data_IF_406358957964
#
_entry.id   IF_406358957964
#
_cell.length_a   1.000
_cell.length_b   1.000
_cell.length_c   1.000
_cell.angle_alpha   90.00
_cell.angle_beta   90.00
_cell.angle_gamma   90.00
#
_symmetry.space_group_name_H-M   'P 1'
#
loop_
_entity.id
_entity.type
_entity.pdbx_description
1 polymer ?
#
# COMPACT_ATOMS: atom_id res chain seq x y z
N UNK A 1 18.51 23.86 18.28
CA UNK A 1 17.42 24.17 18.63
C UNK A 1 15.92 23.10 18.06
N UNK A 2 15.27 22.61 18.65
CA UNK A 2 14.80 21.51 17.90
C UNK A 2 13.46 21.60 17.99
N UNK A 3 12.75 21.66 16.53
CA UNK A 3 11.27 22.30 15.83
C UNK A 3 10.45 20.61 16.24
N UNK A 4 9.86 20.26 16.83
CA UNK A 4 8.75 19.29 17.13
C UNK A 4 7.61 20.07 15.33
N UNK A 5 7.69 19.39 15.04
CA UNK A 5 6.39 19.64 13.80
C UNK A 5 5.38 18.14 14.26
N UNK A 6 4.32 19.17 15.02
CA UNK A 6 3.12 17.79 15.59
C UNK A 6 2.17 18.17 14.01
N UNK A 7 1.46 17.09 13.50
CA UNK A 7 0.83 17.52 12.47
C UNK A 7 -0.62 17.86 13.31
N UNK A 8 -1.12 19.06 13.00
CA UNK A 8 -2.49 19.20 13.45
C UNK A 8 -3.55 19.11 12.63
N UNK A 9 -4.26 18.32 12.91
CA UNK A 9 -5.66 17.76 11.99
C UNK A 9 -6.04 18.84 12.53
N UNK A 10 -7.09 20.21 12.09
CA UNK A 10 -8.18 21.00 12.36
C UNK A 10 -9.57 20.67 12.42
N UNK A 11 -9.97 20.11 13.30
CA UNK A 11 -11.52 20.05 13.35
C UNK A 11 -12.51 21.50 13.59
N UNK A 12 -13.22 21.84 12.62
CA UNK A 12 -14.17 23.16 12.58
C UNK A 12 -15.11 22.44 13.86
N UNK A 13 -15.56 22.72 15.38
CA UNK A 13 -16.37 22.80 15.62
C UNK A 13 -17.26 24.37 15.48
N UNK A 14 -18.69 24.10 15.28
CA UNK A 14 -19.57 25.03 15.33
C UNK A 14 -20.54 25.44 16.06
N UNK A 15 -20.44 26.26 16.85
CA UNK A 15 -21.12 26.80 17.63
C UNK A 15 -22.61 26.57 17.79
N UNK A 16 -23.23 25.93 19.07
CA UNK A 16 -24.84 25.85 18.91
C UNK A 16 -25.28 26.64 19.69
N UNK A 17 -26.65 27.60 18.54
CA UNK A 17 -27.48 28.54 19.19
C UNK A 17 -28.56 28.01 19.71
N UNK A 18 -28.66 27.96 20.92
CA UNK A 18 -29.98 27.32 21.63
C UNK A 18 -30.99 28.48 21.55
N UNK A 19 -31.89 28.08 20.32
CA UNK A 19 -33.25 29.30 20.22
C UNK A 19 -34.56 28.35 21.18
N UNK A 20 -34.97 28.30 22.01
CA UNK A 20 -36.13 27.61 22.89
C UNK A 20 -37.21 27.45 21.86
N UNK A 21 -37.84 26.29 22.07
CA UNK A 21 -39.14 26.36 21.59
C UNK A 21 -40.64 27.06 22.42
N UNK A 22 -41.13 27.59 21.24
CA UNK A 22 -42.85 27.81 21.76
C UNK A 22 -43.88 26.94 20.33
N UNK A 23 -44.71 26.47 20.45
CA UNK A 23 -45.78 25.88 20.02
C UNK A 23 -46.98 26.94 20.16
N UNK A 24 -47.66 27.68 19.40
CA UNK A 24 -49.23 27.83 19.48
C UNK A 24 -49.37 28.01 18.29
N UNK A 25 -50.92 28.42 17.99
CA UNK A 25 -51.88 27.43 16.99
C UNK A 25 -52.70 28.61 16.50
N UNK A 26 -53.58 28.10 15.37
CA UNK A 26 -54.74 28.43 14.76
C UNK A 26 -54.86 29.29 13.39
N UNK A 27 -55.15 28.85 12.13
CA UNK A 27 -56.09 29.30 11.04
C UNK A 27 -56.30 30.63 10.73
N UNK A 28 -55.48 31.22 9.41
CA UNK A 28 -56.97 31.68 8.58
C UNK A 28 -56.74 31.72 7.36
N UNK A 29 -57.79 31.31 6.35
CA UNK A 29 -58.03 31.47 5.10
C UNK A 29 -57.88 32.95 4.51
N UNK A 30 -57.66 32.74 3.15
CA UNK A 30 -58.18 33.79 1.98
C UNK A 30 -57.40 33.83 0.68
N UNK A 31 -57.97 33.36 -0.49
CA UNK A 31 -58.03 34.31 -2.00
C UNK A 31 -56.95 34.12 -2.68
N UNK A 32 -56.66 33.57 -4.12
CA UNK A 32 -56.55 34.11 -4.94
C UNK A 32 -57.16 35.49 -5.92
N UNK A 33 -56.17 35.73 -7.00
CA UNK A 33 -56.67 35.25 -8.08
C UNK A 33 -55.40 35.54 -9.41
N UNK A 34 -55.13 34.36 -9.96
CA UNK A 34 -54.92 34.09 -11.56
C UNK A 34 -53.77 34.71 -12.07
N UNK A 35 -53.18 34.28 -13.04
CA UNK A 35 -53.59 33.63 -14.52
C UNK A 35 -51.30 33.54 -15.10
N UNK A 36 -51.53 32.65 -15.88
CA UNK A 36 -52.39 31.85 -17.26
C UNK A 36 -51.68 30.50 -17.04
N UNK A 37 -52.38 29.62 -17.60
CA UNK A 37 -52.05 28.51 -18.25
C UNK A 37 -51.58 27.72 -19.60
N UNK A 38 -50.25 26.97 -20.14
CA UNK A 38 -50.92 26.54 -21.19
C UNK A 38 -50.58 24.93 -21.41
N UNK A 39 -51.61 24.01 -21.72
CA UNK A 39 -51.84 22.55 -21.81
C UNK A 39 -50.89 21.76 -22.07
N UNK A 40 -50.23 21.08 -21.68
CA UNK A 40 -50.55 19.49 -21.69
C UNK A 40 -50.12 18.92 -22.84
N UNK A 41 -49.56 17.69 -22.62
CA UNK A 41 -49.50 16.68 -23.30
C UNK A 41 -49.41 15.24 -22.08
N UNK A 42 -50.59 14.18 -22.34
CA UNK A 42 -50.49 12.77 -21.30
C UNK A 42 -49.52 11.70 -22.01
N UNK A 43 -49.25 11.12 -21.14
CA UNK A 43 -48.99 9.81 -20.78
C UNK A 43 -49.04 8.94 -19.49
N UNK A 44 -49.56 7.93 -19.28
CA UNK A 44 -50.62 7.20 -18.44
C UNK A 44 -49.70 6.24 -17.18
N UNK A 45 -49.90 6.25 -16.17
CA UNK A 45 -49.23 6.28 -14.54
C UNK A 45 -49.08 4.49 -14.43
N UNK A 46 -47.79 4.73 -13.40
CA UNK A 46 -47.38 3.37 -12.96
C UNK A 46 -47.18 3.76 -11.73
N UNK A 47 -47.64 3.05 -11.03
CA UNK A 47 -47.77 2.66 -9.47
C UNK A 47 -47.05 3.12 -8.88
N UNK A 48 -47.48 4.29 -7.52
CA UNK A 48 -46.97 4.32 -6.06
C UNK A 48 -46.60 3.09 -5.38
N UNK A 49 -45.14 2.78 -5.19
CA UNK A 49 -44.25 2.44 -3.80
C UNK A 49 -43.43 3.55 -3.03
N UNK A 50 -44.36 4.07 -2.07
CA UNK A 50 -43.37 5.25 -0.86
C UNK A 50 -42.40 4.12 -0.38
N UNK A 51 -41.03 4.69 -0.26
CA UNK A 51 -40.47 4.27 0.85
C UNK A 51 -39.73 5.27 0.64
N UNK A 52 -39.70 6.21 1.68
CA UNK A 52 -38.89 7.22 2.52
C UNK A 52 -37.83 7.68 1.89
N UNK A 53 -37.45 9.06 1.48
CA UNK A 53 -36.63 9.97 1.54
C UNK A 53 -36.06 10.00 3.11
N UNK A 54 -34.70 9.71 3.34
CA UNK A 54 -34.46 9.53 4.68
C UNK A 54 -33.13 10.35 4.42
N UNK A 55 -32.45 11.50 4.31
CA UNK A 55 -31.93 12.51 4.48
C UNK A 55 -30.16 12.09 3.84
N UNK A 56 -30.08 13.33 3.29
CA UNK A 56 -28.93 14.22 2.44
C UNK A 56 -27.97 13.93 3.87
N UNK A 57 -27.28 13.17 3.72
CA UNK A 57 -25.52 12.91 4.29
C UNK A 57 -24.40 13.68 3.81
N UNK A 58 -24.58 14.83 4.64
CA UNK A 58 -23.60 16.06 3.62
C UNK A 58 -22.19 15.08 3.89
N UNK A 59 -21.71 14.54 3.08
CA UNK A 59 -20.07 14.06 3.63
C UNK A 59 -19.32 15.64 3.69
N UNK A 60 -18.92 15.40 4.72
CA UNK A 60 -17.48 16.36 5.51
C UNK A 60 -16.20 15.87 4.58
N UNK A 61 -16.21 16.21 3.71
CA UNK A 61 -14.87 16.02 2.17
C UNK A 61 -13.54 16.23 3.39
N UNK A 62 -12.73 15.32 3.49
CA UNK A 62 -11.44 15.67 4.94
C UNK A 62 -10.27 16.18 3.38
N UNK A 63 -10.04 17.34 4.11
CA UNK A 63 -8.57 18.39 3.08
C UNK A 63 -7.70 17.77 4.15
N UNK A 64 -6.50 18.07 2.99
CA UNK A 64 -5.26 18.31 3.48
C UNK A 64 -4.43 18.90 2.82
N UNK A 65 -3.23 19.82 3.65
CA UNK A 65 -2.43 20.86 3.25
C UNK A 65 -1.79 20.65 1.84
N UNK A 66 -1.74 21.00 0.73
CA UNK A 66 -0.27 21.14 -0.18
C UNK A 66 1.22 21.04 0.48
N UNK A 67 2.12 20.08 0.71
CA UNK A 67 3.32 21.05 0.97
C UNK A 67 3.59 21.78 0.15
N UNK A 68 3.80 21.69 -1.13
CA UNK A 68 4.10 22.76 -1.86
C UNK A 68 4.01 24.32 -1.79
N UNK A 69 2.63 24.53 -2.31
CA UNK A 69 1.57 25.21 -2.10
C UNK A 69 0.42 26.06 -1.13
N UNK A 70 0.51 25.11 -0.13
CA UNK A 70 -0.36 25.02 1.48
C UNK A 70 -1.75 25.73 0.89
N UNK A 71 -2.36 25.07 0.06
CA UNK A 71 -3.47 25.09 -0.01
C UNK A 71 -4.03 24.00 0.20
N UNK A 72 -5.51 24.20 0.76
CA UNK A 72 -5.98 22.80 1.00
C UNK A 72 -6.93 21.91 0.27
N UNK A 73 -6.83 21.01 -0.14
CA UNK A 73 -7.23 19.72 -1.06
C UNK A 73 -7.73 18.94 -0.70
N UNK A 74 -9.08 18.40 -1.36
CA UNK A 74 -9.68 17.36 -0.88
C UNK A 74 -8.58 16.16 -1.50
N UNK A 75 -9.29 15.28 -0.81
CA UNK A 75 -8.57 13.82 -0.87
C UNK A 75 -8.55 13.06 -2.25
N UNK A 76 -9.43 13.39 -2.73
CA UNK A 76 -9.70 13.04 -4.26
C UNK A 76 -8.71 13.81 -4.71
N UNK A 77 -8.50 15.35 -5.27
CA UNK A 77 -7.81 15.63 -5.76
C UNK A 77 -6.26 16.26 -5.43
N UNK A 78 -6.05 15.27 -4.31
CA UNK A 78 -4.50 15.60 -3.90
C UNK A 78 -3.87 14.76 -4.98
N UNK A 79 -3.70 13.38 -5.51
CA UNK A 79 -2.93 13.54 -6.29
C UNK A 79 -2.77 13.94 -7.54
N UNK A 80 -3.76 14.41 -8.23
CA UNK A 80 -3.44 15.33 -9.42
C UNK A 80 -3.03 16.18 -9.10
N UNK A 81 -3.60 17.12 -7.87
CA UNK A 81 -2.78 18.62 -7.71
C UNK A 81 -0.84 18.12 -7.65
N UNK A 82 -0.52 17.18 -6.72
CA UNK A 82 0.58 17.08 -6.64
C UNK A 82 1.56 16.71 -8.00
N UNK A 83 0.48 16.03 -9.00
CA UNK A 83 1.27 15.88 -10.33
C UNK A 83 1.52 17.12 -11.01
N UNK A 84 0.46 17.97 -10.68
CA UNK A 84 0.48 19.15 -11.31
C UNK A 84 2.03 20.13 -11.11
N UNK A 85 1.85 20.04 -10.08
CA UNK A 85 3.44 20.84 -9.49
C UNK A 85 4.38 20.04 -9.97
N UNK A 86 4.47 18.71 -10.49
CA UNK A 86 6.17 17.89 -11.10
C UNK A 86 5.68 18.41 -12.40
N UNK A 87 4.58 18.14 -13.00
CA UNK A 87 4.61 19.14 -14.57
C UNK A 87 4.84 20.45 -14.52
N UNK A 88 4.64 21.23 -14.09
CA UNK A 88 5.17 22.58 -13.63
C UNK A 88 6.44 22.85 -13.90
N UNK A 89 7.13 22.24 -12.45
CA UNK A 89 8.68 22.69 -12.57
C UNK A 89 9.04 21.30 -13.41
N UNK A 90 8.57 20.19 -14.39
CA UNK A 90 9.42 19.59 -15.25
C UNK A 90 8.97 20.53 -16.70
N UNK A 91 8.48 21.29 -16.76
CA UNK A 91 8.67 22.28 -17.86
C UNK A 91 9.62 23.59 -17.69
N UNK A 92 9.44 23.84 -16.34
CA UNK A 92 10.40 25.30 -15.80
C UNK A 92 9.07 26.40 -15.41
N UNK A 93 8.21 25.88 -15.35
CA UNK A 93 7.02 27.17 -14.85
C UNK A 93 7.01 27.05 -13.39
N UNK A 94 6.94 28.38 -12.61
CA UNK A 94 6.57 28.26 -11.13
C UNK A 94 4.68 28.04 -11.15
N UNK A 95 4.38 27.54 -9.47
CA UNK A 95 3.18 27.17 -9.40
C UNK A 95 2.64 28.94 -9.57
N UNK A 96 1.31 29.05 -10.03
CA UNK A 96 0.58 30.17 -10.21
C UNK A 96 -0.63 30.21 -9.77
N UNK A 97 -0.81 29.60 -8.09
CA UNK A 97 -2.28 29.52 -7.86
C UNK A 97 -3.44 29.25 -8.90
N UNK A 98 -3.27 27.85 -8.95
CA UNK A 98 -4.48 26.92 -9.73
C UNK A 98 -4.54 27.53 -10.91
N UNK A 99 -3.75 29.23 -11.33
CA UNK A 99 -4.59 29.36 -13.15
C UNK A 99 -3.02 28.53 -13.48
N UNK A 100 -2.92 27.74 -15.04
CA UNK A 100 -2.99 26.67 -15.43
C UNK A 100 -2.17 27.96 -16.64
N UNK A 101 -0.67 28.25 -17.17
CA UNK A 101 -0.52 28.89 -18.11
C UNK A 101 -1.44 28.63 -19.44
N UNK A 102 -1.63 29.57 -20.03
CA UNK A 102 -2.35 29.23 -21.85
C UNK A 102 -1.37 28.03 -22.48
N UNK A 103 -2.67 27.35 -23.10
CA UNK A 103 -2.00 26.50 -23.84
C UNK A 103 -0.76 26.80 -24.68
N UNK A 104 -1.00 27.86 -25.41
CA UNK A 104 0.37 28.04 -26.56
C UNK A 104 1.61 28.22 -25.71
N UNK A 105 1.37 29.03 -24.67
CA UNK A 105 2.74 29.34 -23.63
C UNK A 105 3.55 27.87 -23.21
N UNK A 106 2.63 26.77 -22.96
CA UNK A 106 2.74 25.42 -22.73
C UNK A 106 3.59 24.74 -23.66
N UNK A 107 2.84 25.43 -25.53
CA UNK A 107 3.90 24.50 -26.24
C UNK A 107 5.25 24.94 -26.96
N UNK A 108 5.11 26.27 -26.24
CA UNK A 108 6.51 26.68 -26.89
C UNK A 108 7.19 26.41 -25.55
N UNK A 109 7.40 26.32 -24.84
CA UNK A 109 7.71 26.21 -23.50
C UNK A 109 8.59 24.83 -23.91
N UNK A 110 7.23 23.56 -24.04
CA UNK A 110 8.24 22.39 -24.30
C UNK A 110 9.38 22.41 -25.71
N UNK A 111 8.81 23.30 -26.68
CA UNK A 111 9.60 23.37 -28.21
C UNK A 111 10.87 23.64 -27.25
N UNK A 112 11.22 24.83 -26.45
CA UNK A 112 11.85 25.27 -26.40
C UNK A 112 13.22 24.45 -25.18
N UNK A 113 12.23 23.46 -24.89
CA UNK A 113 12.82 22.60 -23.71
C UNK A 113 13.57 21.06 -24.28
N UNK A 114 12.61 20.94 -25.17
CA UNK A 114 12.89 20.03 -26.27
C UNK A 114 14.65 20.40 -26.98
N UNK A 115 14.36 21.50 -27.90
CA UNK A 115 15.56 22.31 -28.28
C UNK A 115 16.53 22.68 -27.62
N UNK A 116 16.78 22.64 -26.29
CA UNK A 116 17.80 22.92 -25.20
C UNK A 116 18.22 21.33 -24.58
N UNK A 117 17.94 20.68 -24.90
CA UNK A 117 18.37 19.37 -24.56
C UNK A 117 19.11 18.69 -25.88
N UNK A 118 18.49 19.24 -26.74
CA UNK A 118 18.88 18.26 -28.09
C UNK A 118 20.60 19.16 -28.17
N UNK A 119 20.58 20.53 -27.73
CA UNK A 119 21.59 21.18 -28.03
C UNK A 119 22.61 20.83 -26.72
N UNK A 120 22.47 20.24 -25.54
CA UNK A 120 23.12 20.08 -24.53
C UNK A 120 23.51 18.92 -24.80
N UNK A 121 23.37 18.35 -25.45
CA UNK A 121 22.92 16.49 -25.53
C UNK A 121 22.95 15.60 -24.39
N UNK A 122 22.50 16.13 -23.22
CA UNK A 122 21.62 15.78 -21.88
C UNK A 122 20.06 14.57 -22.61
N UNK A 123 20.44 14.35 -24.04
CA UNK A 123 18.93 14.16 -24.52
C UNK A 123 18.62 12.49 -23.94
N UNK A 124 17.92 12.07 -23.03
CA UNK A 124 17.61 10.60 -22.94
C UNK A 124 16.00 10.36 -22.97
N UNK A 125 15.51 9.24 -23.66
CA UNK A 125 14.19 8.84 -24.08
C UNK A 125 13.54 9.01 -22.67
N UNK A 126 14.03 9.02 -21.61
CA UNK A 126 13.24 9.34 -20.50
C UNK A 126 13.02 10.50 -20.15
N UNK A 127 13.90 11.64 -20.19
CA UNK A 127 13.42 12.79 -20.29
C UNK A 127 12.58 13.22 -21.21
N UNK A 128 12.78 12.73 -22.32
CA UNK A 128 11.65 13.40 -23.41
C UNK A 128 9.92 12.99 -22.61
N UNK A 129 10.00 11.59 -22.73
CA UNK A 129 8.71 10.93 -21.98
C UNK A 129 8.37 11.98 -21.10
N UNK A 130 9.33 12.09 -19.82
CA UNK A 130 8.80 13.36 -18.73
C UNK A 130 8.38 14.63 -19.40
N UNK A 131 9.10 15.05 -20.53
CA UNK A 131 8.43 16.53 -21.02
C UNK A 131 7.29 16.15 -21.43
N UNK A 132 6.78 14.98 -22.51
CA UNK A 132 5.90 15.03 -22.96
C UNK A 132 4.51 14.35 -21.76
N UNK A 133 4.58 13.30 -21.18
CA UNK A 133 3.83 13.39 -19.86
C UNK A 133 3.39 14.87 -19.46
N UNK A 134 4.20 15.52 -18.69
CA UNK A 134 4.02 16.80 -18.49
C UNK A 134 3.22 17.76 -18.99
N UNK A 135 3.38 17.61 -20.80
CA UNK A 135 2.42 18.51 -21.43
C UNK A 135 1.37 18.04 -21.89
N UNK A 136 1.21 16.81 -21.88
CA UNK A 136 -0.39 16.55 -21.79
C UNK A 136 -1.26 16.41 -20.65
N UNK A 137 -0.40 16.53 -19.52
CA UNK A 137 -0.88 17.14 -18.23
C UNK A 137 -2.05 17.93 -18.03
N UNK A 138 -0.84 19.06 -18.50
CA UNK A 138 -1.12 20.68 -18.41
C UNK A 138 -2.07 20.80 -19.16
N UNK A 139 -1.73 20.52 -20.70
CA UNK A 139 -2.33 21.24 -21.74
C UNK A 139 -4.17 20.16 -21.87
N UNK A 140 -4.07 19.55 -21.47
CA UNK A 140 -5.50 18.78 -21.30
C UNK A 140 -6.67 19.40 -20.41
N UNK A 141 -7.95 19.73 -21.14
CA UNK A 141 -8.81 20.44 -20.05
C UNK A 141 -9.49 19.72 -19.58
N UNK A 142 -9.71 18.13 -19.72
CA UNK A 142 -10.18 17.08 -18.81
C UNK A 142 -9.37 16.04 -18.00
N UNK A 143 -9.32 16.09 -16.63
CA UNK A 143 -7.99 15.05 -16.51
C UNK A 143 -8.34 13.60 -16.59
N UNK A 144 -7.54 13.04 -17.50
CA UNK A 144 -7.22 11.58 -17.75
C UNK A 144 -8.05 10.48 -16.30
N UNK A 145 -8.61 9.83 -16.94
CA UNK A 145 -8.98 9.01 -15.88
C UNK A 145 -8.00 7.75 -15.39
N UNK A 146 -6.92 7.87 -15.66
CA UNK A 146 -5.67 7.03 -15.21
C UNK A 146 -5.45 7.95 -13.60
N UNK A 147 -5.60 9.05 -13.74
CA UNK A 147 -4.88 10.00 -12.81
C UNK A 147 -6.61 10.48 -11.34
N UNK A 148 -6.98 9.82 -11.91
CA UNK A 148 -8.87 9.98 -10.90
C UNK A 148 -8.26 8.45 -10.21
N UNK A 149 -7.60 8.05 -9.56
CA UNK A 149 -7.43 7.35 -8.56
C UNK A 149 -8.28 6.78 -7.56
N UNK A 150 -8.89 8.19 -7.03
CA UNK A 150 -9.82 7.91 -6.03
C UNK A 150 -10.75 8.15 -6.25
N UNK A 151 -11.30 8.53 -7.63
CA UNK A 151 -12.73 8.13 -7.82
C UNK A 151 -13.86 6.54 -7.84
N UNK A 152 -12.35 6.10 -7.85
CA UNK A 152 -12.87 3.99 -7.82
C UNK A 152 -12.42 3.60 -5.95
N UNK A 153 -12.34 4.31 -4.97
CA UNK A 153 -11.80 4.01 -3.92
C UNK A 153 -13.18 3.31 -3.23
N UNK A 154 -14.28 3.49 -3.65
CA UNK A 154 -16.02 2.77 -3.15
C UNK A 154 -15.75 1.44 -3.69
N UNK A 155 -14.76 1.21 -4.85
CA UNK A 155 -14.83 0.18 -5.60
C UNK A 155 -13.79 -1.18 -5.38
N UNK A 156 -13.00 -0.33 -4.35
CA UNK A 156 -11.47 -0.63 -4.29
C UNK A 156 -11.81 -1.57 -2.31
N UNK A 157 -10.79 -3.25 -2.63
CA UNK A 157 -11.37 -4.09 -1.65
C UNK A 157 -10.35 -3.37 -0.54
N UNK A 158 -10.68 -3.80 0.64
CA UNK A 158 -10.34 -3.30 1.98
C UNK A 158 -9.76 -4.48 2.76
N UNK A 159 -8.78 -4.91 3.46
CA UNK A 159 -8.48 -5.76 4.40
C UNK A 159 -7.90 -4.97 5.64
N UNK A 160 -8.79 -5.05 6.94
CA UNK A 160 -8.30 -4.93 8.35
C UNK A 160 -7.19 -6.42 8.50
N UNK A 161 -6.42 -6.24 8.85
CA UNK A 161 -5.48 -7.54 9.28
C UNK A 161 -5.17 -7.33 11.00
N UNK A 162 -5.38 -8.04 11.50
CA UNK A 162 -5.43 -7.97 13.26
C UNK A 162 -3.88 -8.43 13.01
N UNK A 163 -2.82 -7.62 13.46
CA UNK A 163 -1.78 -8.23 13.59
C UNK A 163 -1.36 -8.23 14.94
N UNK A 164 -0.60 -9.88 15.59
CA UNK A 164 -0.34 -9.64 17.17
C UNK A 164 1.28 -8.99 17.24
N UNK A 165 1.48 -7.51 16.92
CA UNK A 165 2.94 -6.97 17.27
C UNK A 165 2.58 -5.62 17.58
N UNK A 166 3.58 -5.68 18.75
CA UNK A 166 3.07 -4.19 19.64
C UNK A 166 4.02 -2.82 19.19
N UNK A 167 4.19 -2.93 18.23
CA UNK A 167 4.78 -1.51 17.17
C UNK A 167 3.65 -1.56 16.25
N UNK A 168 3.18 -2.37 15.99
CA UNK A 168 1.72 -1.97 14.55
C UNK A 168 0.44 -1.97 15.43
N UNK A 169 0.09 -0.28 14.84
CA UNK A 169 -1.32 -0.14 15.30
C UNK A 169 -2.50 -0.40 14.68
N UNK A 170 -2.04 -0.68 13.59
CA UNK A 170 -3.15 -1.37 12.52
C UNK A 170 -2.75 -1.66 11.32
N UNK A 171 -2.91 -2.09 10.33
CA UNK A 171 -2.99 -2.63 8.97
C UNK A 171 -4.25 -2.67 8.46
N UNK A 172 -3.73 -1.60 6.97
CA UNK A 172 -4.79 -1.88 6.08
C UNK A 172 -4.08 -2.38 5.11
N UNK A 173 -4.83 -2.75 3.94
CA UNK A 173 -5.01 -3.06 2.81
C UNK A 173 -5.61 -2.51 1.90
N UNK A 174 -5.11 -1.74 0.76
CA UNK A 174 -6.20 -1.80 -0.60
C UNK A 174 -5.94 -2.25 -2.07
N UNK A 175 -6.81 -2.98 -2.57
CA UNK A 175 -6.88 -3.09 -3.75
C UNK A 175 -7.47 -2.18 -4.96
N UNK A 176 -7.06 -1.24 -5.63
CA UNK A 176 -7.26 -0.95 -6.91
C UNK A 176 -7.31 -1.60 -8.16
N UNK A 177 -8.93 -2.39 -8.34
CA UNK A 177 -9.10 -3.35 -8.88
C UNK A 177 -9.61 -2.51 -10.91
N UNK A 178 -8.55 -2.15 -11.48
CA UNK A 178 -8.77 -1.62 -12.74
C UNK A 178 -9.70 -2.53 -13.67
N UNK A 179 -10.65 -2.69 -13.74
CA UNK A 179 -11.34 -3.98 -14.18
C UNK A 179 -11.54 -3.89 -15.45
N UNK A 180 -11.26 -2.46 -16.56
CA UNK A 180 -11.07 -2.15 -17.54
C UNK A 180 -9.79 -2.54 -18.04
N UNK A 181 -9.25 -2.36 -17.68
CA UNK A 181 -7.78 -3.27 -18.17
C UNK A 181 -7.43 -4.45 -17.92
N UNK A 182 -7.75 -5.15 -16.87
CA UNK A 182 -7.52 -6.32 -16.29
C UNK A 182 -8.59 -7.02 -15.45
N UNK A 183 -8.75 -7.91 -15.86
CA UNK A 183 -10.10 -8.53 -15.63
C UNK A 183 -10.35 -9.33 -14.19
N UNK A 184 -8.66 -10.09 -13.98
CA UNK A 184 -8.23 -10.37 -12.75
C UNK A 184 -7.20 -9.42 -12.08
N UNK A 185 -7.10 -9.50 -10.76
CA UNK A 185 -6.46 -9.43 -9.86
C UNK A 185 -5.01 -9.89 -10.13
N UNK A 186 -3.85 -9.42 -10.44
CA UNK A 186 -2.78 -10.49 -10.10
C UNK A 186 -1.86 -9.81 -9.24
N UNK A 187 -2.10 -9.19 -8.22
CA UNK A 187 -1.39 -8.74 -7.07
C UNK A 187 -1.36 -9.33 -6.12
N UNK A 188 -0.81 -10.07 -5.00
CA UNK A 188 -0.76 -10.99 -3.77
C UNK A 188 -0.44 -10.09 -2.65
N UNK A 189 -0.80 -10.70 -1.69
CA UNK A 189 -0.30 -10.00 0.05
C UNK A 189 -0.02 -11.49 0.65
N UNK A 190 0.91 -10.93 2.02
CA UNK A 190 1.17 -12.09 2.66
C UNK A 190 1.11 -11.23 3.96
N UNK A 191 0.52 -11.79 5.08
CA UNK A 191 1.26 -10.84 6.11
C UNK A 191 1.32 -12.39 7.22
N UNK A 192 2.03 -12.19 7.58
CA UNK A 192 2.57 -13.21 8.77
C UNK A 192 2.59 -13.41 10.36
N UNK A 193 1.98 -13.10 11.23
CA UNK A 193 2.11 -12.64 12.58
C UNK A 193 2.94 -13.85 13.20
N UNK A 194 3.91 -12.97 14.43
CA UNK A 194 4.52 -13.58 14.57
C UNK A 194 5.65 -14.89 14.31
N UNK A 195 6.06 -14.01 13.21
CA UNK A 195 7.00 -15.06 12.06
C UNK A 195 8.17 -16.04 12.35
N UNK A 196 7.90 -17.16 12.05
CA UNK A 196 9.51 -18.02 12.82
C UNK A 196 9.22 -18.58 14.01
N UNK A 197 7.42 -18.50 14.93
CA UNK A 197 7.05 -18.74 15.91
C UNK A 197 7.68 -17.73 17.14
N UNK A 198 8.51 -16.54 16.64
CA UNK A 198 9.45 -15.72 17.52
C UNK A 198 7.97 -14.34 17.78
N UNK A 199 7.22 -14.45 18.88
CA UNK A 199 6.54 -13.41 19.05
C UNK A 199 7.73 -11.65 18.91
N UNK A 200 6.58 -10.84 18.38
CA UNK A 200 7.11 -9.51 18.18
C UNK A 200 7.93 -9.18 16.56
N UNK A 201 8.06 -10.15 16.16
CA UNK A 201 8.48 -10.49 14.70
C UNK A 201 7.34 -10.79 13.49
N UNK A 202 7.03 -9.61 12.82
CA UNK A 202 6.19 -9.88 11.64
C UNK A 202 6.76 -9.99 10.68
N UNK A 203 6.24 -10.54 9.15
CA UNK A 203 6.86 -11.09 7.66
C UNK A 203 5.50 -9.92 6.89
N UNK A 204 5.62 -9.21 6.05
CA UNK A 204 4.94 -8.42 5.14
C UNK A 204 5.46 -9.07 3.61
N UNK A 205 4.65 -9.76 2.92
CA UNK A 205 4.96 -9.42 1.28
C UNK A 205 3.79 -8.72 0.48
N UNK A 206 4.48 -8.17 -0.58
CA UNK A 206 3.40 -7.78 -1.87
C UNK A 206 4.34 -8.16 -2.98
N UNK A 207 2.99 -8.62 -3.84
CA UNK A 207 3.23 -9.18 -5.15
C UNK A 207 3.38 -8.91 -6.16
N UNK A 208 3.61 -8.42 -7.39
CA UNK A 208 2.74 -8.01 -8.79
C UNK A 208 3.28 -8.94 -9.65
N UNK A 209 1.90 -9.56 -9.49
CA UNK A 209 1.76 -10.68 -11.30
C UNK A 209 1.85 -10.26 -12.46
N UNK A 210 2.72 -10.38 -13.31
CA UNK A 210 2.59 -9.99 -14.64
C UNK A 210 2.48 -11.39 -15.32
N UNK A 211 1.89 -11.45 -16.80
CA UNK A 211 1.66 -12.38 -17.40
C UNK A 211 0.59 -13.37 -16.90
N UNK A 212 -0.17 -13.60 -15.90
CA UNK A 212 -0.74 -14.07 -14.98
C UNK A 212 -1.12 -13.67 -13.13
N UNK A 213 -1.57 -14.35 -12.43
CA UNK A 213 -1.72 -14.12 -10.91
C UNK A 213 -0.58 -15.13 -10.41
N UNK A 214 -0.24 -16.86 -11.40
CA UNK A 214 0.00 -18.06 -11.04
C UNK A 214 1.30 -17.50 -10.16
N UNK A 215 2.88 -16.64 -10.91
CA UNK A 215 4.06 -17.23 -9.98
C UNK A 215 4.11 -15.88 -8.70
N UNK A 216 2.68 -14.50 -8.56
CA UNK A 216 2.58 -13.69 -7.59
C UNK A 216 1.98 -15.08 -6.44
N UNK A 217 1.04 -15.87 -6.93
CA UNK A 217 0.48 -16.67 -6.11
C UNK A 217 1.48 -17.81 -5.09
N UNK A 218 2.01 -18.52 -5.86
CA UNK A 218 3.09 -19.53 -5.30
C UNK A 218 4.42 -18.46 -5.07
N UNK A 219 4.78 -17.13 -5.19
CA UNK A 219 5.82 -16.36 -4.60
C UNK A 219 5.02 -16.11 -3.11
N UNK A 220 3.87 -15.85 -2.94
CA UNK A 220 3.29 -15.29 -1.63
C UNK A 220 2.74 -16.48 -0.83
N UNK A 221 2.95 -17.78 -1.05
CA UNK A 221 2.93 -18.72 0.00
C UNK A 221 4.73 -19.67 0.21
N UNK A 222 5.35 -19.51 -1.01
CA UNK A 222 6.97 -20.19 -0.34
C UNK A 222 7.88 -19.43 -0.26
N UNK A 223 7.74 -18.39 -0.62
CA UNK A 223 8.80 -17.20 -0.41
C UNK A 223 8.88 -16.69 1.29
N UNK A 224 7.94 -16.60 1.89
CA UNK A 224 8.04 -16.57 3.05
C UNK A 224 8.49 -17.90 4.02
N UNK A 225 8.34 -18.99 3.41
CA UNK A 225 8.71 -20.19 4.34
C UNK A 225 10.64 -20.65 4.07
N UNK A 226 10.55 -20.29 2.40
CA UNK A 226 12.19 -20.37 1.57
C UNK A 226 13.29 -18.94 2.80
N UNK A 227 12.61 -17.99 3.17
CA UNK A 227 13.11 -16.72 4.02
C UNK A 227 13.21 -17.34 5.63
N UNK A 228 12.39 -17.86 5.84
CA UNK A 228 12.41 -18.40 7.40
C UNK A 228 13.26 -19.79 7.76
N UNK A 229 13.39 -20.39 6.28
CA UNK A 229 14.30 -21.74 6.77
C UNK A 229 15.87 -20.69 6.41
N UNK A 230 15.86 -19.79 5.56
CA UNK A 230 17.78 -19.61 5.55
C UNK A 230 17.52 -18.92 7.11
N UNK A 231 16.91 -18.28 7.49
CA UNK A 231 16.91 -17.21 8.87
C UNK A 231 17.20 -18.22 10.06
N UNK A 232 16.58 -19.21 9.81
CA UNK A 232 16.93 -20.26 11.00
C UNK A 232 18.22 -21.13 10.78
N UNK A 233 18.61 -20.99 10.08
CA UNK A 233 20.53 -21.67 9.43
C UNK A 233 21.30 -20.84 10.19
N UNK A 234 21.11 -18.96 10.37
CA UNK A 234 21.79 -18.30 11.08
C UNK A 234 21.36 -17.59 12.47
N UNK A 235 19.91 -17.94 12.90
CA UNK A 235 19.34 -17.18 13.93
C UNK A 235 18.83 -18.52 14.31
N UNK A 236 18.79 -19.79 15.62
CA UNK A 236 18.13 -20.57 15.77
C UNK A 236 17.11 -20.11 16.75
N UNK A 237 16.51 -18.82 17.03
CA UNK A 237 15.42 -18.48 17.77
C UNK A 237 14.41 -18.32 16.28
N UNK A 238 14.43 -18.76 14.99
CA UNK A 238 13.52 -18.74 14.24
C UNK A 238 13.29 -20.40 14.00
N UNK A 239 11.77 -20.25 14.58
CA UNK A 239 11.09 -21.42 14.53
C UNK A 239 10.20 -21.86 13.19
N UNK A 240 10.62 -22.97 12.47
CA UNK A 240 9.97 -23.41 11.89
C UNK A 240 8.57 -24.92 12.36
N UNK A 241 7.46 -24.49 11.89
CA UNK A 241 6.21 -25.21 12.31
C UNK A 241 6.49 -27.15 11.03
N UNK A 242 6.09 -27.83 11.64
CA UNK A 242 5.88 -29.24 10.37
C UNK A 242 5.92 -29.22 9.65
N UNK A 243 4.99 -28.31 9.40
CA UNK A 243 4.23 -27.98 7.94
C UNK A 243 5.10 -26.83 6.66
N UNK A 244 5.55 -26.02 7.47
CA UNK A 244 6.57 -25.16 6.90
C UNK A 244 8.10 -26.33 6.21
N UNK A 245 8.27 -26.91 7.18
CA UNK A 245 9.53 -28.18 7.58
C UNK A 245 8.72 -28.57 5.56
N UNK A 246 8.13 -29.65 6.04
CA UNK A 246 7.56 -29.76 4.63
C UNK A 246 7.60 -29.86 3.73
N UNK A 247 7.05 -28.65 3.26
CA UNK A 247 6.77 -27.55 2.53
C UNK A 247 8.67 -27.46 2.08
N UNK A 248 9.36 -27.47 2.89
CA UNK A 248 11.23 -27.37 2.53
C UNK A 248 11.63 -28.76 2.02
N UNK A 249 11.27 -29.76 2.86
CA UNK A 249 11.75 -30.72 2.29
C UNK A 249 11.01 -31.53 0.94
N UNK A 250 9.65 -30.94 0.33
CA UNK A 250 9.48 -31.22 -0.93
C UNK A 250 10.17 -30.34 -1.98
N UNK A 251 11.19 -29.37 -1.20
CA UNK A 251 12.35 -28.79 -2.91
C UNK A 251 14.10 -29.45 -2.76
N UNK A 252 13.62 -30.77 -1.93
CA UNK A 252 15.15 -31.73 -2.01
C UNK A 252 15.41 -31.53 -3.64
N UNK A 253 14.21 -32.20 -4.38
CA UNK A 253 15.21 -32.63 -5.43
C UNK A 253 15.89 -31.27 -6.64
N UNK A 254 15.00 -29.83 -5.96
CA UNK A 254 15.54 -29.22 -6.94
C UNK A 254 16.38 -28.33 -6.02
N UNK A 255 16.72 -27.71 -4.88
CA UNK A 255 18.09 -27.68 -4.45
C UNK A 255 18.88 -28.98 -4.04
N UNK A 256 19.39 -29.18 -4.87
CA UNK A 256 20.30 -30.43 -4.84
C UNK A 256 21.64 -29.90 -4.41
N UNK A 257 23.12 -31.01 -3.54
CA UNK A 257 24.15 -29.97 -2.88
C UNK A 257 24.58 -29.61 -3.78
N UNK A 258 25.06 -29.56 -4.85
CA UNK A 258 25.85 -28.45 -5.29
C UNK A 258 25.45 -27.33 -5.69
N UNK A 259 23.99 -26.89 -5.79
CA UNK A 259 22.89 -25.74 -5.44
C UNK A 259 23.50 -24.69 -3.80
N UNK A 260 23.19 -25.93 -2.69
CA UNK A 260 23.69 -25.84 -1.73
C UNK A 260 25.28 -25.09 -1.67
N UNK A 261 26.12 -25.66 -2.39
CA UNK A 261 27.43 -25.56 -2.07
C UNK A 261 27.31 -24.21 -3.04
N UNK A 262 26.71 -23.59 -3.61
CA UNK A 262 27.02 -22.36 -4.43
C UNK A 262 26.11 -21.56 -3.49
N UNK A 263 24.88 -21.85 -3.26
CA UNK A 263 25.09 -20.96 -2.11
C UNK A 263 25.76 -20.35 -0.70
N UNK A 264 26.50 -21.43 -0.64
CA UNK A 264 26.91 -21.41 0.63
C UNK A 264 28.31 -20.57 0.37
N UNK A 265 29.44 -21.24 -0.49
CA UNK A 265 30.24 -20.11 -1.72
C UNK A 265 29.81 -18.48 -1.07
N UNK A 266 28.39 -18.15 -2.14
CA UNK A 266 28.07 -16.61 -1.83
C UNK A 266 28.13 -16.12 -0.55
N UNK A 267 27.78 -16.75 0.66
CA UNK A 267 27.96 -16.70 2.25
C UNK A 267 29.39 -16.08 2.38
N UNK A 268 29.99 -17.19 1.63
CA UNK A 268 31.63 -16.90 2.20
C UNK A 268 32.49 -16.05 1.82
N UNK A 269 31.90 -15.33 -0.03
CA UNK A 269 32.89 -14.67 -0.43
C UNK A 269 32.96 -12.84 0.33
N UNK A 270 31.66 -12.64 1.15
CA UNK A 270 31.79 -11.17 1.73
C UNK A 270 32.32 -11.84 3.04
N UNK A 271 32.91 -12.36 3.39
CA UNK A 271 33.86 -12.55 4.99
C UNK A 271 35.44 -11.92 5.14
N UNK A 272 35.46 -11.06 3.94
CA UNK A 272 37.06 -10.42 4.22
C UNK A 272 36.82 -9.17 5.21
N UNK A 273 37.26 -9.82 6.92
CA UNK A 273 37.63 -8.96 7.61
C UNK A 273 37.09 -7.47 8.02
N UNK A 274 37.00 -6.53 7.00
CA UNK A 274 35.99 -5.38 7.16
C UNK A 274 34.58 -5.34 7.69
N UNK A 275 34.50 -4.90 9.41
CA UNK A 275 33.26 -5.00 9.80
C UNK A 275 31.66 -5.41 9.38
N UNK A 276 31.72 -6.88 9.72
CA UNK A 276 30.50 -7.69 9.92
C UNK A 276 29.15 -6.39 10.12
N UNK A 277 28.70 -5.78 9.14
CA UNK A 277 27.09 -5.52 9.48
C UNK A 277 26.31 -5.93 10.54
N UNK A 278 25.73 -5.12 11.20
CA UNK A 278 24.76 -6.00 12.46
C UNK A 278 23.25 -6.95 11.72
N UNK A 279 23.37 -6.39 10.53
CA UNK A 279 22.32 -7.19 9.79
C UNK A 279 22.70 -7.99 8.48
N UNK A 280 23.64 -7.78 7.87
CA UNK A 280 24.37 -8.82 7.33
C UNK A 280 23.57 -10.21 6.78
N UNK A 281 23.47 -11.16 7.82
CA UNK A 281 23.04 -12.74 7.67
C UNK A 281 21.77 -12.55 7.47
N UNK A 282 20.83 -12.03 8.15
CA UNK A 282 19.40 -11.18 7.36
C UNK A 282 19.30 -11.02 6.29
N UNK A 283 20.23 -10.09 5.85
CA UNK A 283 20.10 -9.40 4.37
C UNK A 283 20.52 -10.39 3.06
N UNK A 284 21.77 -11.67 3.82
CA UNK A 284 22.18 -12.63 3.26
C UNK A 284 20.94 -14.03 3.07
N UNK A 285 20.23 -13.74 3.85
CA UNK A 285 18.71 -14.74 4.23
C UNK A 285 17.76 -14.57 3.15
N UNK A 286 17.39 -13.06 2.88
CA UNK A 286 16.60 -12.30 2.18
C UNK A 286 17.00 -12.86 0.37
N UNK A 287 18.91 -12.47 0.41
CA UNK A 287 19.13 -12.86 -1.24
C UNK A 287 18.96 -14.32 -1.36
N UNK A 288 19.46 -15.38 -0.79
CA UNK A 288 18.98 -16.96 -0.70
C UNK A 288 17.68 -17.03 -1.00
N UNK A 289 17.00 -16.68 -0.27
CA UNK A 289 15.41 -16.99 -0.07
C UNK A 289 14.82 -16.64 -1.51
N UNK A 290 15.11 -15.11 -2.17
CA UNK A 290 14.71 -14.66 -3.47
C UNK A 290 15.38 -15.49 -4.51
N UNK A 291 16.58 -16.17 -4.65
CA UNK A 291 17.40 -17.17 -5.01
C UNK A 291 16.72 -18.54 -5.34
N UNK A 292 16.19 -19.20 -4.10
CA UNK A 292 15.60 -20.36 -4.36
C UNK A 292 14.28 -20.12 -5.01
N UNK A 293 13.43 -18.47 -4.79
CA UNK A 293 12.11 -18.19 -5.32
C UNK A 293 12.26 -18.51 -7.12
N UNK A 294 13.08 -17.93 -7.03
CA UNK A 294 13.28 -17.68 -8.77
C UNK A 294 13.54 -19.03 -9.37
N UNK A 295 14.53 -20.04 -8.63
CA UNK A 295 14.73 -21.16 -9.66
C UNK A 295 13.50 -22.34 -9.66
N UNK A 296 12.52 -21.25 -8.37
CA UNK A 296 11.17 -22.67 -8.68
C UNK A 296 10.38 -22.44 -9.04
N UNK A 297 10.36 -20.94 -9.55
CA UNK A 297 9.65 -20.30 -10.72
C UNK A 297 9.98 -20.66 -12.25
N UNK A 298 11.04 -20.86 -12.48
CA UNK A 298 11.87 -21.14 -13.70
C UNK A 298 11.86 -22.64 -14.05
N UNK A 299 11.72 -23.72 -12.70
CA UNK A 299 11.54 -24.55 -12.69
C UNK A 299 10.05 -24.90 -13.23
N UNK A 300 9.23 -24.41 -12.90
CA UNK A 300 7.39 -24.55 -12.89
C UNK A 300 7.62 -25.33 -12.33
N UNK A 301 6.79 -25.22 -10.77
CA UNK A 301 6.27 -26.19 -9.65
C UNK A 301 5.48 -26.67 -10.10
N UNK A 302 4.85 -27.82 -10.00
CA UNK A 302 3.10 -28.19 -10.41
C UNK A 302 3.23 -28.35 -11.68
N UNK A 303 4.04 -28.39 -12.97
CA UNK A 303 4.14 -28.07 -14.17
C UNK A 303 2.89 -27.59 -14.70
N UNK A 304 2.22 -26.50 -14.33
CA UNK A 304 1.12 -25.81 -14.80
C UNK A 304 1.82 -24.77 -15.77
N UNK A 305 1.76 -24.51 -16.55
CA UNK A 305 2.65 -24.06 -17.79
C UNK A 305 2.52 -22.56 -17.47
N UNK A 306 1.07 -21.83 -16.79
CA UNK A 306 0.74 -21.07 -16.47
C UNK A 306 2.19 -20.32 -15.40
N UNK A 307 2.25 -21.15 -14.54
CA UNK A 307 3.50 -20.50 -14.04
C UNK A 307 4.49 -19.98 -14.62
N UNK A 308 5.19 -20.65 -15.43
CA UNK A 308 6.62 -20.52 -16.20
C UNK A 308 6.24 -19.61 -16.69
N UNK A 309 4.79 -19.21 -17.69
CA UNK A 309 4.42 -18.23 -18.25
C UNK A 309 4.62 -16.74 -17.97
N UNK A 310 4.15 -17.21 -16.44
CA UNK A 310 4.12 -15.75 -15.64
C UNK A 310 4.99 -15.14 -14.54
N UNK A 311 5.07 -13.87 -14.19
CA UNK A 311 6.14 -13.91 -13.45
C UNK A 311 5.60 -12.92 -12.37
N UNK A 312 7.05 -12.18 -11.15
CA UNK A 312 6.60 -11.75 -9.98
C UNK A 312 7.58 -11.00 -9.81
N UNK A 313 7.21 -9.53 -9.54
CA UNK A 313 7.44 -8.33 -8.92
C UNK A 313 7.57 -8.91 -7.00
N UNK A 314 8.72 -8.85 -6.20
CA UNK A 314 8.26 -8.74 -4.82
C UNK A 314 9.05 -8.04 -4.00
N UNK A 315 8.19 -7.17 -3.12
CA UNK A 315 8.78 -6.64 -1.55
C UNK A 315 8.23 -7.28 -1.00
N UNK A 316 9.35 -7.63 0.03
CA UNK A 316 9.12 -8.63 1.57
C UNK A 316 9.95 -7.17 2.61
N UNK A 317 9.23 -7.25 3.72
CA UNK A 317 9.76 -6.75 4.72
C UNK A 317 9.61 -7.78 6.01
N UNK A 318 10.55 -7.99 7.13
CA UNK A 318 10.46 -8.19 8.48
C UNK A 318 10.57 -7.00 9.40
N UNK A 319 9.73 -7.03 10.21
CA UNK A 319 9.52 -6.11 11.23
C UNK A 319 10.03 -6.83 12.43
N UNK A 320 11.20 -6.40 13.38
CA UNK A 320 11.40 -7.63 14.31
C UNK A 320 11.71 -6.37 15.66
N UNK A 321 10.86 -6.28 16.92
CA UNK A 321 10.40 -5.69 18.04
C UNK A 321 11.50 -5.94 18.96
N UNK A 322 12.19 -4.75 19.62
CA UNK A 322 13.37 -5.29 20.52
C UNK A 322 12.70 -4.67 21.63
N UNK A 323 12.38 -5.69 22.75
CA UNK A 323 11.53 -5.79 23.92
C UNK A 323 12.51 -5.02 24.97
N UNK A 324 12.27 -4.19 25.98
CA UNK A 324 13.05 -3.12 27.07
C UNK A 324 13.80 -4.44 27.66
N UNK A 325 13.66 -5.69 27.97
CA UNK A 325 13.67 -6.57 29.27
C UNK A 325 13.64 -7.94 28.03
N UNK A 326 14.67 -8.61 28.07
CA UNK A 326 14.84 -9.83 27.16
C UNK A 326 14.42 -10.92 28.50
N UNK A 327 14.01 -10.85 29.73
CA UNK A 327 13.66 -11.74 30.97
C UNK A 327 12.01 -12.09 31.39
N UNK A 328 11.08 -11.12 30.46
CA UNK A 328 9.81 -11.33 30.53
C UNK A 328 8.82 -12.27 29.66
N UNK A 329 10.40 -13.25 28.93
CA UNK A 329 9.75 -13.99 27.76
C UNK A 329 9.39 -15.34 28.75
N UNK A 330 10.05 -15.51 30.05
CA UNK A 330 10.47 -17.10 30.47
C UNK A 330 9.08 -17.34 31.35
N UNK A 331 8.22 -16.08 31.66
CA UNK A 331 7.00 -16.27 32.26
C UNK A 331 5.35 -16.52 31.57
N UNK A 332 6.04 -16.18 29.92
CA UNK A 332 4.88 -16.63 29.05
C UNK A 332 4.30 -18.03 29.20
N UNK A 333 5.39 -18.54 28.66
CA UNK A 333 5.11 -20.16 28.56
C UNK A 333 4.89 -20.90 29.58
N UNK A 334 4.44 -20.38 30.93
CA UNK A 334 4.51 -21.35 31.98
C UNK A 334 3.08 -20.97 32.48
N UNK A 335 2.31 -20.18 32.05
CA UNK A 335 0.95 -19.78 32.27
C UNK A 335 -0.03 -20.76 31.21
N UNK A 336 0.10 -21.11 30.47
CA UNK A 336 -0.65 -21.62 29.33
C UNK A 336 -0.91 -23.27 29.49
N UNK A 337 -0.16 -23.77 30.39
CA UNK A 337 -0.51 -25.72 30.89
C UNK A 337 -0.63 -25.71 32.27
N UNK A 338 -1.88 -25.07 32.91
CA UNK A 338 -2.24 -25.65 34.18
C UNK A 338 -3.74 -25.20 33.91
N UNK A 339 -4.87 -26.39 33.77
CA UNK A 339 -5.91 -26.16 34.58
C UNK A 339 -6.04 -25.63 35.87
N UNK A 340 -7.02 -24.84 36.62
CA UNK A 340 -6.82 -24.84 37.76
C UNK A 340 -7.46 -23.18 38.07
N UNK A 341 -8.82 -23.10 38.55
CA UNK A 341 -9.31 -21.56 39.23
C UNK A 341 -8.79 -21.08 40.51
N UNK A 342 -8.52 -20.18 40.12
CA UNK A 342 -8.49 -18.89 41.40
C UNK A 342 -7.63 -17.75 40.71
N UNK A 343 -7.90 -16.53 40.99
CA UNK A 343 -7.86 -14.69 41.36
C UNK A 343 -7.01 -14.49 40.63
N UNK A 344 -7.57 -13.18 40.30
CA UNK A 344 -7.50 -11.74 39.80
C UNK A 344 -6.21 -11.22 40.93
N UNK A 345 -5.09 -11.10 39.75
CA UNK A 345 -3.85 -10.56 40.70
C UNK A 345 -3.94 -9.17 39.67
N UNK A 346 -3.58 -8.33 39.52
CA UNK A 346 -3.32 -7.01 39.11
C UNK A 346 -2.11 -6.91 38.32
N UNK A 347 -2.39 -5.98 36.85
CA UNK A 347 -1.43 -5.63 36.04
C UNK A 347 -0.36 -6.28 35.80
N UNK A 348 -0.39 -7.30 34.97
CA UNK A 348 1.06 -7.47 33.81
C UNK A 348 1.49 -6.51 33.46
N UNK A 349 2.24 -5.58 33.65
CA UNK A 349 3.21 -4.59 33.11
C UNK A 349 3.26 -5.20 31.22
N UNK A 350 2.68 -4.79 30.34
CA UNK A 350 3.27 -4.95 28.93
C UNK A 350 4.67 -4.59 28.88
N UNK A 351 5.54 -5.57 27.91
CA UNK A 351 6.64 -5.25 27.70
C UNK A 351 6.60 -3.98 26.76
N UNK A 352 7.00 -2.97 27.45
CA UNK A 352 7.11 -1.70 26.09
C UNK A 352 8.48 -1.71 25.65
N UNK A 353 7.43 -2.06 24.66
CA UNK A 353 9.26 -1.79 23.32
C UNK A 353 9.26 -0.64 22.84
N UNK A 354 10.66 -0.21 22.96
CA UNK A 354 10.96 1.19 22.20
C UNK A 354 11.00 1.13 20.85
N UNK A 355 11.80 0.04 20.25
CA UNK A 355 12.42 0.46 18.64
C UNK A 355 11.80 -0.70 18.28
N UNK A 356 12.09 -0.92 16.69
CA UNK A 356 11.89 -2.05 16.09
C UNK A 356 13.13 -1.85 14.76
N UNK A 357 13.38 -2.58 14.26
CA UNK A 357 14.26 -3.03 13.13
C UNK A 357 13.41 -3.38 11.42
N UNK A 358 13.21 -2.52 10.53
CA UNK A 358 12.41 -2.89 9.55
C UNK A 358 13.29 -2.98 8.79
N UNK A 359 13.67 -4.46 8.19
CA UNK A 359 14.44 -5.30 7.13
C UNK A 359 13.68 -5.43 5.97
N UNK A 360 13.60 -4.61 4.30
CA UNK A 360 13.28 -4.68 3.44
C UNK A 360 13.73 -4.91 2.25
N UNK A 361 13.40 -5.98 1.40
CA UNK A 361 13.89 -6.13 0.54
C UNK A 361 12.90 -6.59 -1.16
N UNK A 362 13.62 -5.90 -2.08
CA UNK A 362 13.11 -6.22 -2.96
C UNK A 362 13.25 -6.59 -4.26
N UNK A 363 12.89 -7.73 -5.00
CA UNK A 363 13.53 -8.16 -6.31
C UNK A 363 12.04 -8.24 -7.61
N UNK A 364 13.08 -7.83 -8.34
CA UNK A 364 11.92 -8.15 -9.72
C UNK A 364 12.38 -9.75 -10.57
N UNK A 365 11.22 -10.57 -10.67
CA UNK A 365 12.35 -11.96 -11.17
C UNK A 365 11.62 -11.53 -13.07
N UNK A 366 12.56 -11.02 -13.44
CA UNK A 366 12.63 -10.82 -15.16
C UNK A 366 12.35 -12.62 -15.79
N UNK A 367 11.72 -12.26 -16.92
CA UNK A 367 12.14 -13.46 -17.82
C UNK A 367 13.22 -12.83 -18.50
N UNK A 368 14.19 -14.04 -19.05
CA UNK A 368 14.84 -13.53 -20.02
C UNK A 368 13.98 -13.35 -21.35
N UNK A 369 13.95 -12.50 -21.91
CA UNK A 369 13.25 -12.39 -23.75
C UNK A 369 14.45 -13.43 -23.75
#
# INVERSE_FOLDING_TARGET
MSTNNALRVFWKSREWNMKTSTFDSDEDILLLPKRKRFRKKKSRPVRHTKRHEEEQVYEQGTTLPCSICKHEIDLTGIFLHKKQHVALATLGFQWMGRKKPQPSVIAVQRQFMISKLLSSFMFTEKTLQSINNAFELLWKKQIPAYYKIFDNIDRSVIYSQKICHLLIKGVGICEDRNSTWKADMNDKFTVVSNFGNKPNVCFFGLFDGHHGASAAELTSMELPVLLLHQLSKFDPSYQMTTDEQQIINSFYTVFREEYAAIEDLFSAINKTEAVRCEYEDTHKAFAKAFWRMDRLLGLGRKEVSRVQWSGCSAVTCILEGKPKSPYAHKNWKRKNTHDGLAESSPSQEMPKIISGILHVANTGTRRNE
#
